data_IF_662279556339
#
_entry.id   IF_662279556339
#
_cell.length_a   1.000
_cell.length_b   1.000
_cell.length_c   1.000
_cell.angle_alpha   90.00
_cell.angle_beta   90.00
_cell.angle_gamma   90.00
#
_symmetry.space_group_name_H-M   'P 1'
#
loop_
_entity.id
_entity.type
_entity.pdbx_description
1 polymer ?
#
# COMPACT_ATOMS: atom_id res chain seq x y z
N UNK A 1 -1.35 -14.40 -36.19
CA UNK A 1 -0.30 -12.98 -36.04
C UNK A 1 0.39 -12.06 -36.48
N UNK A 2 -0.21 -11.08 -36.60
CA UNK A 2 0.11 -9.81 -37.52
C UNK A 2 0.82 -8.22 -36.29
N UNK A 3 2.15 -8.43 -37.49
CA UNK A 3 3.56 -7.52 -36.63
C UNK A 3 3.27 -5.98 -37.31
N UNK A 4 2.51 -4.87 -36.47
CA UNK A 4 2.91 -3.46 -36.77
C UNK A 4 3.81 -2.98 -36.30
N UNK A 5 4.13 -1.76 -36.60
CA UNK A 5 4.70 -0.63 -35.73
C UNK A 5 3.90 0.56 -35.75
N UNK A 6 5.09 1.86 -34.99
CA UNK A 6 4.40 2.91 -34.74
C UNK A 6 5.96 3.63 -34.76
N UNK A 7 5.93 5.12 -34.97
CA UNK A 7 6.95 5.96 -34.51
C UNK A 7 7.49 6.24 -33.45
N UNK A 8 8.81 6.44 -33.62
CA UNK A 8 9.55 6.30 -32.53
C UNK A 8 9.45 7.08 -31.71
N UNK A 9 8.99 8.51 -31.94
CA UNK A 9 8.75 9.48 -31.45
C UNK A 9 8.04 9.20 -30.08
N UNK A 10 6.99 8.48 -30.60
CA UNK A 10 6.29 8.12 -29.45
C UNK A 10 7.18 7.34 -28.16
N UNK A 11 8.01 6.89 -28.23
CA UNK A 11 8.95 6.30 -27.32
C UNK A 11 9.21 7.30 -25.94
N UNK A 12 8.98 8.68 -26.33
CA UNK A 12 8.84 9.81 -25.54
C UNK A 12 7.60 9.63 -24.75
N UNK A 13 6.64 9.35 -24.63
CA UNK A 13 5.98 8.93 -23.47
C UNK A 13 5.94 7.79 -22.44
N UNK A 14 5.69 7.95 -21.34
CA UNK A 14 5.43 6.63 -20.69
C UNK A 14 5.50 5.25 -21.03
N UNK A 15 6.51 4.25 -20.83
CA UNK A 15 6.01 2.81 -21.60
C UNK A 15 4.93 2.45 -20.95
N UNK A 16 4.30 2.29 -19.51
CA UNK A 16 3.09 1.90 -18.77
C UNK A 16 2.03 2.70 -19.95
N UNK A 17 1.67 4.27 -19.84
CA UNK A 17 1.00 4.56 -21.15
C UNK A 17 0.71 3.88 -22.14
N UNK A 18 1.69 3.57 -23.39
CA UNK A 18 2.03 3.33 -24.34
C UNK A 18 1.36 1.85 -24.56
N UNK A 19 1.67 0.74 -22.79
CA UNK A 19 1.23 -0.70 -23.00
C UNK A 19 -0.36 -0.43 -22.51
N UNK A 20 -0.59 0.37 -21.53
CA UNK A 20 -2.13 0.43 -21.24
C UNK A 20 -3.04 0.75 -22.45
N UNK A 21 -2.52 1.49 -23.64
CA UNK A 21 -3.07 1.76 -24.33
C UNK A 21 -3.20 1.18 -25.74
N UNK A 22 -2.07 0.19 -25.76
CA UNK A 22 -2.01 -1.17 -26.82
C UNK A 22 -2.98 -2.28 -25.83
N UNK A 23 -3.32 -2.70 -24.27
CA UNK A 23 -3.62 -3.44 -23.71
C UNK A 23 -5.21 -3.51 -23.69
N UNK A 24 -5.50 -2.22 -23.06
CA UNK A 24 -6.95 -1.78 -22.51
C UNK A 24 -7.71 -1.32 -23.90
N UNK A 25 -7.45 -0.65 -24.73
CA UNK A 25 -8.20 0.12 -25.75
C UNK A 25 -8.06 -0.74 -27.26
N UNK A 26 -7.06 -1.71 -27.39
CA UNK A 26 -7.00 -2.56 -28.43
C UNK A 26 -6.43 -3.79 -28.16
N UNK A 27 -6.61 -4.38 -27.48
CA UNK A 27 -5.87 -5.43 -27.05
C UNK A 27 -4.60 -6.47 -27.82
N UNK A 28 -3.66 -5.03 -27.86
CA UNK A 28 -2.94 -5.29 -28.19
C UNK A 28 -1.34 -6.01 -27.55
N UNK A 29 -0.21 -6.94 -28.32
CA UNK A 29 0.70 -6.99 -27.51
C UNK A 29 2.00 -6.30 -27.52
N UNK A 30 2.27 -5.53 -26.76
CA UNK A 30 3.74 -4.80 -26.64
C UNK A 30 4.94 -5.66 -27.44
N UNK A 31 5.60 -5.14 -27.81
CA UNK A 31 6.44 -5.72 -28.25
C UNK A 31 8.32 -5.09 -27.66
N UNK A 32 8.57 -5.95 -26.84
CA UNK A 32 10.19 -5.56 -25.97
C UNK A 32 11.04 -6.27 -27.07
N UNK A 33 12.35 -5.31 -26.61
CA UNK A 33 13.56 -5.73 -27.50
C UNK A 33 14.62 -5.08 -26.37
N UNK A 34 15.65 -6.22 -25.66
CA UNK A 34 16.22 -6.39 -24.88
C UNK A 34 15.59 -5.64 -23.57
N UNK A 35 14.32 -5.96 -23.02
CA UNK A 35 13.71 -5.53 -21.51
C UNK A 35 12.94 -4.45 -22.06
N UNK A 36 13.37 -3.29 -23.03
CA UNK A 36 12.60 -2.19 -23.07
C UNK A 36 12.05 -2.34 -24.32
N UNK A 37 10.76 -1.26 -24.16
CA UNK A 37 9.64 -1.13 -25.43
C UNK A 37 10.35 -0.59 -26.62
N UNK A 38 9.92 -1.96 -27.25
CA UNK A 38 9.94 -0.90 -28.70
C UNK A 38 8.92 -0.73 -29.42
N UNK A 39 9.13 0.02 -30.35
CA UNK A 39 8.23 0.89 -31.27
C UNK A 39 7.03 -0.51 -32.45
N UNK A 40 6.79 -1.79 -31.57
CA UNK A 40 6.17 -2.57 -32.21
C UNK A 40 5.04 -2.90 -31.36
N UNK A 41 4.04 -3.59 -32.09
CA UNK A 41 2.84 -4.40 -31.40
C UNK A 41 2.36 -5.39 -32.49
N UNK A 42 1.97 -6.64 -31.68
CA UNK A 42 1.72 -7.76 -32.03
C UNK A 42 0.02 -7.49 -32.07
N UNK A 43 -0.83 -8.05 -33.28
CA UNK A 43 -2.15 -7.89 -33.10
C UNK A 43 -3.08 -9.38 -33.98
N UNK A 44 -3.59 -9.98 -33.19
CA UNK A 44 -4.32 -11.15 -33.30
C UNK A 44 -5.16 -10.91 -34.60
N UNK A 45 -5.31 -11.53 -35.79
CA UNK A 45 -6.23 -11.28 -36.94
C UNK A 45 -6.81 -12.50 -37.54
N UNK A 46 -7.91 -12.83 -37.16
CA UNK A 46 -9.03 -14.08 -37.78
C UNK A 46 -9.07 -14.12 -39.16
N UNK A 47 -8.60 -12.69 -40.20
CA UNK A 47 -9.31 -12.54 -41.23
C UNK A 47 -8.09 -14.00 -42.22
N UNK A 48 -8.91 -13.99 -43.25
CA UNK A 48 -8.33 -14.82 -44.25
C UNK A 48 -8.12 -14.57 -45.58
N UNK A 49 -7.01 -13.79 -45.98
CA UNK A 49 -6.66 -12.92 -46.97
C UNK A 49 -5.61 -13.33 -47.72
N UNK A 50 -4.77 -13.11 -48.98
CA UNK A 50 -3.55 -13.03 -49.25
C UNK A 50 -2.46 -12.30 -49.16
N UNK A 51 -3.49 -11.14 -48.69
CA UNK A 51 -2.40 -9.89 -48.28
C UNK A 51 -2.99 -8.96 -46.72
N UNK A 52 -1.82 -9.36 -45.80
CA UNK A 52 -2.34 -8.67 -44.36
C UNK A 52 -2.30 -7.15 -44.41
N UNK A 53 -1.18 -6.54 -45.72
CA UNK A 53 -1.22 -5.17 -45.51
C UNK A 53 -2.04 -4.00 -44.93
N UNK A 54 -3.33 -3.99 -45.59
CA UNK A 54 -3.92 -3.05 -44.65
C UNK A 54 -4.59 -3.58 -43.78
N UNK A 55 -4.65 -4.40 -43.48
CA UNK A 55 -5.14 -5.04 -42.01
C UNK A 55 -3.91 -4.29 -41.03
N UNK A 56 -2.57 -4.59 -40.65
CA UNK A 56 -1.00 -3.66 -40.54
C UNK A 56 -1.43 -2.49 -40.51
N UNK A 57 -1.49 -1.54 -41.56
CA UNK A 57 -2.15 -0.51 -41.66
C UNK A 57 -3.27 0.22 -41.12
N UNK A 58 -4.11 -0.51 -40.91
CA UNK A 58 -5.37 -0.01 -40.34
C UNK A 58 -5.17 -0.23 -39.24
N UNK A 59 -4.54 -0.86 -38.32
CA UNK A 59 -4.51 -1.03 -36.76
C UNK A 59 -3.20 -0.36 -36.66
N UNK A 60 -1.85 0.29 -37.46
CA UNK A 60 -1.16 1.15 -37.15
C UNK A 60 -2.02 2.36 -36.93
N UNK A 61 -2.71 2.54 -37.71
CA UNK A 61 -3.58 4.17 -38.05
C UNK A 61 -3.97 4.08 -36.56
N UNK A 62 -4.95 3.39 -36.36
CA UNK A 62 -5.62 3.13 -35.12
C UNK A 62 -4.85 3.49 -34.17
N UNK A 63 -3.92 3.00 -33.42
CA UNK A 63 -2.53 3.25 -32.30
C UNK A 63 -2.01 4.26 -32.59
N UNK A 64 -1.53 5.11 -33.87
CA UNK A 64 -0.66 6.20 -33.94
C UNK A 64 -1.79 7.01 -33.37
N UNK A 65 -3.32 7.16 -33.87
CA UNK A 65 -4.16 8.28 -32.86
C UNK A 65 -4.40 8.17 -31.38
N UNK A 66 -4.19 7.21 -31.00
CA UNK A 66 -4.23 7.22 -29.59
C UNK A 66 -3.14 7.28 -29.02
N UNK A 67 -1.76 7.29 -29.52
CA UNK A 67 -0.69 7.74 -28.73
C UNK A 67 -0.54 9.07 -29.29
N UNK A 68 -0.76 9.62 -30.29
CA UNK A 68 -0.71 11.30 -30.58
C UNK A 68 -2.04 11.66 -29.45
N UNK A 69 -2.57 11.11 -29.34
CA UNK A 69 -3.68 11.75 -27.79
C UNK A 69 -2.68 12.06 -26.39
N UNK A 70 -2.17 10.85 -26.43
CA UNK A 70 -0.96 10.61 -24.97
C UNK A 70 -0.33 11.36 -24.81
N UNK A 71 0.32 11.44 -26.08
CA UNK A 71 1.88 12.47 -26.60
C UNK A 71 1.34 13.79 -25.95
N UNK A 72 -0.12 14.30 -26.46
CA UNK A 72 -0.16 15.32 -26.59
C UNK A 72 -0.48 15.81 -25.28
N UNK A 73 -1.01 14.54 -24.53
CA UNK A 73 -1.21 14.95 -22.67
C UNK A 73 -0.45 15.16 -22.23
N UNK A 74 0.53 14.24 -22.14
CA UNK A 74 2.09 13.84 -21.67
C UNK A 74 2.94 15.17 -21.70
N UNK A 75 2.80 16.01 -22.87
CA UNK A 75 3.48 17.23 -23.53
C UNK A 75 2.93 18.23 -22.77
N UNK A 76 1.40 18.50 -23.36
CA UNK A 76 0.89 19.34 -21.77
C UNK A 76 1.07 19.04 -19.96
N UNK A 77 0.90 18.34 -20.01
CA UNK A 77 0.47 17.97 -18.75
C UNK A 77 2.41 18.49 -17.49
N UNK A 78 3.49 17.99 -18.63
CA UNK A 78 5.19 18.35 -18.31
C UNK A 78 4.94 20.19 -18.24
N UNK A 79 4.44 20.39 -18.91
CA UNK A 79 4.37 21.97 -19.50
C UNK A 79 3.50 22.78 -18.01
N UNK A 80 2.68 22.38 -17.48
CA UNK A 80 2.02 22.50 -16.24
C UNK A 80 3.12 22.59 -14.92
N UNK A 81 2.20 23.36 -14.15
CA UNK A 81 3.18 23.55 -12.36
C UNK A 81 2.54 21.87 -12.07
N UNK A 82 3.45 21.51 -11.17
CA UNK A 82 2.93 19.99 -10.54
C UNK A 82 2.90 20.42 -9.34
N UNK A 83 1.78 20.18 -8.66
CA UNK A 83 1.47 20.88 -7.02
C UNK A 83 0.12 20.21 -7.03
N UNK A 84 -0.09 20.32 -5.58
CA UNK A 84 -0.92 20.14 -4.62
C UNK A 84 -2.55 20.72 -4.79
N UNK A 85 -2.17 22.27 -5.19
CA UNK A 85 -2.80 23.22 -4.96
C UNK A 85 -4.66 23.08 -5.72
N UNK A 86 -4.88 22.65 -7.22
CA UNK A 86 -5.37 22.13 -8.04
C UNK A 86 -6.52 20.84 -6.99
N UNK A 87 -6.15 19.96 -5.80
CA UNK A 87 -6.46 19.30 -5.27
C UNK A 87 -7.98 20.08 -4.50
N UNK A 88 -7.61 20.94 -4.08
CA UNK A 88 -8.55 22.06 -3.17
C UNK A 88 -9.77 21.98 -3.95
N UNK A 89 -9.72 21.29 -5.52
CA UNK A 89 -11.20 20.98 -6.08
C UNK A 89 -11.70 19.87 -6.25
N UNK A 90 -10.68 18.86 -5.83
CA UNK A 90 -11.74 17.44 -6.04
C UNK A 90 -11.90 17.23 -5.19
N UNK A 91 -13.41 17.12 -4.60
CA UNK A 91 -13.78 16.27 -3.16
C UNK A 91 -13.27 14.52 -3.08
N UNK A 92 -13.24 14.41 -2.14
CA UNK A 92 -12.57 13.12 -1.66
C UNK A 92 -13.74 12.56 -0.74
N UNK A 93 -14.66 12.82 -0.29
CA UNK A 93 -15.53 12.83 0.68
C UNK A 93 -16.55 13.88 1.49
N UNK A 94 -17.43 14.00 1.38
CA UNK A 94 -18.40 15.03 1.81
C UNK A 94 -18.01 15.56 3.40
N UNK A 95 -17.88 14.72 3.41
CA UNK A 95 -17.77 14.49 5.33
C UNK A 95 -16.31 14.84 5.64
N UNK A 96 -15.18 14.41 4.52
CA UNK A 96 -13.79 14.36 4.90
C UNK A 96 -13.34 15.69 4.31
N UNK A 97 -13.88 16.10 3.06
CA UNK A 97 -13.43 17.41 2.39
C UNK A 97 -12.79 16.96 0.72
N UNK A 98 -12.18 17.85 0.88
CA UNK A 98 -11.08 17.39 -0.81
C UNK A 98 -9.73 16.27 -0.82
N UNK A 99 -9.71 16.32 -1.72
CA UNK A 99 -8.39 15.72 -1.66
C UNK A 99 -7.38 16.37 -1.31
N UNK A 100 -7.13 17.25 -1.33
CA UNK A 100 -6.32 18.61 -0.57
C UNK A 100 -5.73 17.88 0.39
N UNK A 101 -7.05 18.57 1.65
CA UNK A 101 -7.43 18.31 3.14
C UNK A 101 -7.04 16.74 3.60
N UNK A 102 -7.15 15.71 2.73
CA UNK A 102 -6.50 14.42 2.75
C UNK A 102 -4.89 14.43 3.06
N UNK A 103 -4.40 15.25 1.61
CA UNK A 103 -3.13 14.60 1.87
C UNK A 103 -2.97 15.53 3.11
N UNK A 104 -3.35 16.55 3.82
CA UNK A 104 -3.19 17.59 4.96
C UNK A 104 -3.42 16.34 6.14
N UNK A 105 -4.36 15.68 6.38
CA UNK A 105 -4.11 14.83 7.15
C UNK A 105 -3.32 13.62 6.75
N UNK A 106 -2.80 13.04 5.93
CA UNK A 106 -1.90 11.92 5.46
C UNK A 106 -0.29 12.78 5.84
N UNK A 107 0.03 13.78 5.91
CA UNK A 107 1.41 14.51 5.98
C UNK A 107 1.17 14.48 7.76
N UNK A 108 0.11 14.71 8.55
CA UNK A 108 0.17 14.33 9.92
C UNK A 108 0.62 13.03 10.90
N UNK A 109 -0.01 12.12 9.82
CA UNK A 109 0.05 10.74 9.65
C UNK A 109 1.56 10.25 9.49
N UNK A 110 2.20 10.75 8.55
CA UNK A 110 3.83 10.74 8.13
C UNK A 110 4.19 11.47 8.84
N UNK A 111 4.26 12.83 9.63
CA UNK A 111 5.42 13.09 10.58
C UNK A 111 4.74 12.31 11.56
N UNK A 112 4.04 12.05 12.09
CA UNK A 112 4.19 11.20 13.77
C UNK A 112 4.54 9.25 13.21
N UNK A 113 4.71 8.82 12.42
CA UNK A 113 5.27 7.71 11.66
C UNK A 113 6.89 7.84 11.48
N UNK A 114 7.26 8.62 11.23
CA UNK A 114 8.50 9.35 11.14
C UNK A 114 9.09 9.75 12.34
N UNK A 115 8.60 10.15 13.09
CA UNK A 115 8.74 9.94 14.75
C UNK A 115 9.59 8.52 15.04
N UNK A 116 8.70 7.49 14.81
CA UNK A 116 8.69 6.49 15.60
C UNK A 116 9.73 5.50 14.64
N UNK A 117 10.43 6.12 13.71
CA UNK A 117 11.58 5.36 12.59
C UNK A 117 12.61 6.45 12.39
N UNK A 118 12.81 7.09 12.98
CA UNK A 118 13.48 8.30 12.56
C UNK A 118 15.49 8.12 12.14
N UNK A 119 15.77 6.96 12.93
CA UNK A 119 17.02 6.31 12.62
C UNK A 119 17.06 5.34 11.39
N UNK A 120 15.54 4.89 11.39
CA UNK A 120 15.80 4.12 9.74
C UNK A 120 15.70 5.08 8.58
N UNK A 121 14.91 6.30 8.64
CA UNK A 121 14.56 7.41 7.63
C UNK A 121 15.70 8.22 7.47
N UNK A 122 16.74 8.23 8.52
CA UNK A 122 18.20 9.11 8.67
C UNK A 122 19.30 8.37 7.73
N UNK A 123 18.91 7.06 7.88
CA UNK A 123 19.93 6.46 7.46
C UNK A 123 19.74 5.94 5.83
N UNK A 124 18.45 6.10 5.23
CA UNK A 124 17.97 5.58 4.15
C UNK A 124 17.84 7.00 3.51
N UNK A 125 17.46 8.24 3.82
CA UNK A 125 16.98 9.10 2.84
C UNK A 125 18.10 10.47 3.44
N UNK A 126 18.64 10.57 4.63
CA UNK A 126 19.49 11.55 5.09
C UNK A 126 18.59 12.75 6.11
N UNK A 127 18.50 13.98 5.51
CA UNK A 127 17.87 15.00 6.32
C UNK A 127 15.93 15.32 5.26
N UNK A 128 15.61 13.61 5.71
CA UNK A 128 14.42 13.11 5.47
C UNK A 128 12.92 14.19 5.78
N UNK A 129 12.77 15.00 6.23
CA UNK A 129 12.19 15.54 6.58
C UNK A 129 11.25 16.63 5.65
N UNK A 130 11.85 17.44 5.31
CA UNK A 130 11.32 18.12 3.74
C UNK A 130 10.84 17.14 2.86
N UNK A 131 12.12 15.90 2.76
CA UNK A 131 11.53 15.18 1.45
C UNK A 131 10.21 14.40 1.79
N UNK A 132 9.67 13.87 2.83
CA UNK A 132 8.66 13.54 3.27
C UNK A 132 7.45 14.12 3.12
N UNK A 133 7.60 15.66 3.50
CA UNK A 133 6.53 16.42 3.57
C UNK A 133 6.42 16.75 1.56
N UNK A 134 7.27 16.97 0.68
CA UNK A 134 7.78 16.77 -0.25
C UNK A 134 6.66 15.65 -1.07
N UNK A 135 6.80 14.72 -0.65
CA UNK A 135 6.58 13.66 -1.08
C UNK A 135 5.22 13.00 -0.56
N UNK A 136 4.58 13.00 0.26
CA UNK A 136 3.19 13.76 0.54
C UNK A 136 2.43 14.37 0.05
N UNK A 137 2.96 15.90 0.25
CA UNK A 137 2.11 16.50 -0.76
C UNK A 137 1.85 17.04 -2.12
N UNK A 138 2.49 16.00 -3.33
CA UNK A 138 2.84 15.96 -4.34
C UNK A 138 2.30 14.50 -4.74
N UNK A 139 1.69 13.36 -3.53
CA UNK A 139 1.24 11.69 -4.00
C UNK A 139 0.18 12.32 -4.82
N UNK A 140 -1.11 13.13 -4.66
CA UNK A 140 -2.20 12.85 -5.07
C UNK A 140 -2.31 13.97 -6.54
N UNK A 141 -1.32 14.94 -6.71
CA UNK A 141 -1.19 16.14 -7.61
C UNK A 141 -0.97 15.21 -8.59
N UNK A 142 -1.06 14.45 -9.60
CA UNK A 142 -1.13 14.03 -10.56
C UNK A 142 -2.48 13.74 -11.07
N UNK A 143 -3.46 13.39 -10.17
CA UNK A 143 -5.43 13.79 -10.08
C UNK A 143 -5.67 14.62 -10.85
N UNK A 144 -4.69 15.57 -11.20
CA UNK A 144 -5.36 16.93 -11.59
C UNK A 144 -4.86 17.17 -13.27
N UNK A 145 -3.72 15.79 -13.99
CA UNK A 145 -3.15 15.99 -14.95
C UNK A 145 -4.28 15.41 -16.02
N UNK A 146 -4.08 15.47 -17.03
CA UNK A 146 -5.13 15.31 -18.64
C UNK A 146 -4.51 13.71 -18.57
N UNK A 147 -3.38 13.17 -18.63
CA UNK A 147 -2.85 11.57 -18.63
C UNK A 147 -3.70 11.02 -17.62
N UNK A 148 -4.02 11.41 -16.23
CA UNK A 148 -4.45 10.23 -15.01
C UNK A 148 -6.18 11.10 -15.53
N UNK A 149 -6.29 11.80 -16.17
CA UNK A 149 -7.96 11.41 -16.07
C UNK A 149 -8.07 10.46 -17.44
N UNK A 150 -7.71 10.71 -18.34
CA UNK A 150 -7.97 9.65 -19.51
C UNK A 150 -7.73 8.08 -18.68
N UNK A 151 -6.08 7.50 -18.51
CA UNK A 151 -5.64 6.51 -17.80
C UNK A 151 -5.89 6.96 -16.26
N UNK A 152 -6.75 6.63 -15.49
CA UNK A 152 -6.76 6.80 -14.22
C UNK A 152 -5.72 5.31 -13.15
N UNK A 153 -6.09 4.04 -14.00
CA UNK A 153 -5.15 3.43 -13.75
C UNK A 153 -3.98 3.36 -13.73
N UNK A 154 -3.34 4.37 -14.10
CA UNK A 154 -1.84 5.17 -14.18
C UNK A 154 -1.39 5.84 -12.70
N UNK A 155 -2.50 6.38 -12.00
CA UNK A 155 -2.67 7.47 -10.50
C UNK A 155 -1.25 6.73 -10.19
N UNK A 156 -0.35 7.43 -9.43
CA UNK A 156 0.60 7.23 -8.75
C UNK A 156 2.08 7.62 -9.86
N UNK A 157 1.63 6.46 -10.59
CA UNK A 157 2.90 5.81 -11.58
C UNK A 157 3.19 7.18 -12.46
N UNK A 158 2.35 7.88 -12.80
CA UNK A 158 2.47 9.44 -13.76
C UNK A 158 2.78 10.21 -12.81
N UNK A 159 2.59 10.64 -11.30
CA UNK A 159 2.49 11.56 -10.61
C UNK A 159 4.46 11.45 -10.24
N UNK A 160 4.98 10.22 -10.15
CA UNK A 160 6.40 9.63 -10.34
C UNK A 160 7.33 9.98 -11.42
N UNK A 161 6.80 10.30 -12.63
CA UNK A 161 7.12 10.29 -13.76
C UNK A 161 7.48 12.63 -13.99
N UNK A 162 6.05 12.62 -13.34
CA UNK A 162 5.92 14.33 -13.36
C UNK A 162 7.07 14.52 -12.01
N UNK A 163 6.99 14.11 -11.12
CA UNK A 163 8.09 14.44 -10.00
C UNK A 163 9.66 14.56 -10.62
N UNK A 164 9.55 13.48 -11.26
CA UNK A 164 11.24 13.14 -12.04
C UNK A 164 11.37 14.54 -12.84
N UNK A 165 10.26 14.60 -13.57
CA UNK A 165 10.52 15.95 -14.55
C UNK A 165 11.04 17.53 -14.20
N UNK A 166 10.14 17.68 -12.90
CA UNK A 166 10.42 18.54 -11.97
C UNK A 166 11.91 18.48 -10.83
N UNK A 167 12.83 17.69 -11.78
CA UNK A 167 13.85 17.07 -10.85
C UNK A 167 13.87 17.00 -8.95
N UNK A 168 12.62 16.39 -8.67
CA UNK A 168 12.63 16.37 -7.55
C UNK A 168 13.65 14.95 -6.87
N UNK A 169 13.73 14.81 -5.50
CA UNK A 169 14.26 14.02 -5.56
C UNK A 169 14.21 12.10 -5.83
N UNK A 170 14.86 11.05 -5.54
CA UNK A 170 14.11 10.42 -5.88
C UNK A 170 13.58 9.48 -4.38
N UNK A 171 13.91 9.57 -3.39
CA UNK A 171 13.02 9.14 -2.60
C UNK A 171 11.50 9.76 -2.78
N UNK A 172 11.56 11.07 -3.08
CA UNK A 172 10.06 11.85 -3.50
C UNK A 172 9.37 11.12 -4.76
N UNK A 173 10.29 10.72 -5.86
CA UNK A 173 9.60 10.08 -6.86
C UNK A 173 9.26 8.74 -6.59
N UNK A 174 9.89 8.27 -6.21
CA UNK A 174 10.32 6.72 -5.59
C UNK A 174 8.56 6.76 -4.72
N UNK A 175 8.59 7.58 -3.58
CA UNK A 175 7.27 7.32 -2.79
C UNK A 175 6.21 7.69 -3.38
N UNK A 176 6.08 8.55 -4.06
CA UNK A 176 4.69 9.03 -4.88
C UNK A 176 4.71 7.85 -5.78
N UNK A 177 5.50 7.30 -6.37
CA UNK A 177 4.66 6.04 -7.29
C UNK A 177 4.32 4.71 -6.41
N UNK A 178 4.56 4.57 -5.42
CA UNK A 178 4.96 3.22 -4.58
C UNK A 178 3.37 3.54 -3.24
N UNK A 179 3.10 5.03 -3.15
CA UNK A 179 1.80 5.34 -2.14
C UNK A 179 1.21 4.48 -2.40
N UNK A 180 0.50 3.71 -2.78
CA UNK A 180 -0.57 2.76 -3.40
C UNK A 180 -0.27 1.82 -2.53
N UNK A 181 0.66 1.14 -2.71
CA UNK A 181 1.47 -0.29 -2.42
C UNK A 181 1.23 -0.41 -1.19
N UNK A 182 0.82 -1.71 -0.91
CA UNK A 182 0.61 -3.15 -1.71
C UNK A 182 -1.24 -2.54 -2.09
N UNK A 183 -1.39 -3.16 -3.46
CA UNK A 183 -2.56 -2.45 -3.95
C UNK A 183 -3.86 -3.68 -3.91
N UNK A 184 -2.93 -4.81 -3.72
CA UNK A 184 -3.61 -6.18 -3.45
C UNK A 184 -3.09 -7.16 -3.19
N UNK A 185 -3.69 -8.48 -3.21
CA UNK A 185 -2.88 -10.01 -2.31
C UNK A 185 -2.06 -9.99 -2.58
N UNK A 186 -1.32 -10.06 -4.04
CA UNK A 186 -0.14 -10.14 -4.17
C UNK A 186 0.45 -9.51 -4.89
N UNK A 187 0.22 -8.08 -4.60
CA UNK A 187 1.09 -7.43 -4.62
C UNK A 187 2.40 -6.70 -3.93
N UNK A 188 3.19 -6.31 -4.62
CA UNK A 188 4.43 -5.90 -3.99
C UNK A 188 4.55 -4.81 -3.13
N UNK A 189 4.96 -5.04 -1.75
CA UNK A 189 5.17 -4.01 -0.87
C UNK A 189 6.30 -3.15 -1.28
N UNK A 190 5.93 -1.58 -0.51
CA UNK A 190 6.86 -0.33 -0.82
C UNK A 190 8.27 -0.71 -0.31
N UNK A 191 9.24 -0.77 -1.89
CA UNK A 191 10.42 -0.89 -1.63
C UNK A 191 11.32 -0.16 -0.78
N UNK A 192 11.14 0.57 0.00
CA UNK A 192 11.75 1.75 0.78
C UNK A 192 10.62 1.80 2.02
N UNK A 193 11.85 2.08 3.40
CA UNK A 193 10.99 2.20 4.58
C UNK A 193 10.20 3.81 4.38
N UNK A 194 10.91 4.62 3.53
CA UNK A 194 10.39 5.79 3.38
C UNK A 194 9.36 6.07 2.44
N UNK A 195 9.47 5.18 1.61
CA UNK A 195 8.22 4.72 0.49
C UNK A 195 6.56 4.44 1.57
N UNK A 196 7.45 3.50 2.33
CA UNK A 196 6.41 2.58 3.10
C UNK A 196 5.76 4.16 4.50
N UNK A 197 6.56 4.96 4.32
CA UNK A 197 5.64 5.78 5.52
C UNK A 197 4.90 6.40 4.51
N UNK A 198 4.68 7.08 3.51
CA UNK A 198 3.92 7.40 2.93
C UNK A 198 2.69 6.50 2.55
N UNK A 199 3.33 5.34 2.21
CA UNK A 199 2.13 4.38 1.45
C UNK A 199 0.94 4.10 3.21
N UNK A 200 1.98 4.05 4.35
CA UNK A 200 1.14 3.68 5.50
C UNK A 200 0.38 5.08 6.25
N UNK A 201 0.66 6.39 5.64
CA UNK A 201 -0.19 7.40 6.14
C UNK A 201 -1.13 7.23 5.08
N UNK A 202 -1.61 6.95 3.84
CA UNK A 202 -2.43 7.31 2.73
C UNK A 202 -3.43 6.08 3.64
N UNK A 203 -2.85 4.85 4.22
CA UNK A 203 -3.73 3.79 4.23
C UNK A 203 -4.21 3.88 5.63
N UNK A 204 -3.51 4.67 6.44
CA UNK A 204 -4.31 4.83 7.91
C UNK A 204 -5.11 6.23 8.19
N UNK A 205 -4.89 7.32 7.49
CA UNK A 205 -6.03 8.15 6.67
C UNK A 205 -7.08 7.73 6.63
N UNK A 206 -7.28 7.01 5.25
CA UNK A 206 -7.87 6.23 4.67
C UNK A 206 -8.97 5.39 6.17
N UNK A 207 -8.50 4.42 6.60
CA UNK A 207 -9.13 3.73 7.95
C UNK A 207 -9.60 4.49 8.83
N UNK A 208 -8.69 5.94 9.38
CA UNK A 208 -9.01 6.38 10.33
C UNK A 208 -10.08 7.39 9.67
N UNK A 209 -9.99 8.25 8.64
CA UNK A 209 -11.31 8.85 7.77
C UNK A 209 -12.55 8.29 8.20
N UNK A 210 -12.38 6.85 7.68
CA UNK A 210 -13.69 6.64 6.94
C UNK A 210 -15.05 5.74 8.56
N UNK A 211 -13.53 5.55 9.45
CA UNK A 211 -13.72 4.99 10.61
C UNK A 211 -14.97 6.34 11.71
N UNK A 212 -13.86 7.43 11.30
CA UNK A 212 -14.74 8.46 11.91
C UNK A 212 -15.92 9.10 11.47
N UNK A 213 -16.30 8.67 10.05
CA UNK A 213 -17.64 8.97 9.91
C UNK A 213 -18.31 8.00 9.98
N UNK A 214 -18.37 6.85 10.59
CA UNK A 214 -19.30 5.67 10.54
C UNK A 214 -19.42 4.79 9.51
N UNK A 215 -18.62 5.15 8.56
CA UNK A 215 -18.46 3.99 7.14
C UNK A 215 -17.57 2.72 7.25
N UNK A 216 -17.97 1.94 8.39
CA UNK A 216 -17.54 0.63 8.53
C UNK A 216 -18.16 -0.57 7.87
N UNK A 217 -17.13 -1.31 7.43
CA UNK A 217 -17.57 -2.71 6.81
C UNK A 217 -18.52 -3.41 7.08
N UNK A 218 -19.46 -3.72 6.65
CA UNK A 218 -20.54 -4.57 7.23
C UNK A 218 -20.69 -6.13 6.40
N UNK A 219 -20.64 -7.28 6.78
CA UNK A 219 -21.12 -8.29 6.47
C UNK A 219 -19.62 -8.88 5.05
N UNK A 220 -20.15 -9.21 3.71
CA UNK A 220 -19.06 -9.16 2.93
C UNK A 220 -18.83 -8.31 1.93
N UNK A 221 -19.37 -7.44 2.48
CA UNK A 221 -19.53 -5.80 1.20
C UNK A 221 -18.09 -4.85 2.20
N UNK A 222 -17.52 -4.31 1.17
CA UNK A 222 -16.09 -3.30 1.55
C UNK A 222 -16.00 -2.63 0.59
N UNK A 223 -17.08 -1.39 0.60
CA UNK A 223 -17.12 -0.75 -0.89
C UNK A 223 -15.91 0.31 -0.55
N UNK A 224 -15.18 0.44 0.35
CA UNK A 224 -14.29 1.93 0.77
C UNK A 224 -12.78 0.83 0.53
N UNK A 225 -12.88 -0.85 0.36
CA UNK A 225 -11.11 -1.27 0.45
C UNK A 225 -10.70 -1.76 1.92
N UNK A 226 -11.61 -1.03 2.99
CA UNK A 226 -10.75 -0.49 4.24
C UNK A 226 -10.24 -2.09 4.81
N UNK A 227 -11.01 -3.47 4.21
CA UNK A 227 -9.55 -4.53 4.63
C UNK A 227 -8.78 -4.33 3.99
N UNK A 228 -8.50 -4.05 2.77
CA UNK A 228 -7.30 -4.22 2.16
C UNK A 228 -6.15 -3.12 2.53
N UNK A 229 -6.64 -2.17 2.73
CA UNK A 229 -6.25 -1.03 3.06
C UNK A 229 -5.41 -1.59 4.69
N UNK A 230 -6.39 -2.44 5.36
CA UNK A 230 -5.63 -2.75 6.84
C UNK A 230 -4.96 -3.89 6.72
N UNK A 231 -4.92 -4.72 5.50
CA UNK A 231 -3.97 -6.19 4.96
C UNK A 231 -2.77 -5.07 4.34
N UNK A 232 -2.73 -4.13 3.92
CA UNK A 232 -1.93 -3.43 3.46
C UNK A 232 -1.06 -2.96 4.62
N UNK A 233 -1.58 -2.48 5.73
CA UNK A 233 -0.43 -1.87 6.92
C UNK A 233 0.07 -3.19 7.11
N UNK A 234 -0.41 -4.31 7.56
CA UNK A 234 0.07 -5.46 8.53
C UNK A 234 1.43 -5.85 7.44
N UNK A 235 0.96 -5.78 5.87
CA UNK A 235 1.88 -6.35 5.16
C UNK A 235 2.90 -5.52 4.97
N UNK A 236 3.01 -3.95 4.97
CA UNK A 236 4.07 -3.12 5.03
C UNK A 236 4.93 -3.28 6.13
N UNK A 237 4.36 -3.16 7.09
CA UNK A 237 4.67 -3.47 8.87
C UNK A 237 5.79 -4.94 8.80
N UNK A 238 5.18 -6.13 8.28
CA UNK A 238 5.91 -7.23 8.23
C UNK A 238 7.13 -7.04 7.01
N UNK A 239 6.54 -6.78 6.51
CA UNK A 239 7.79 -6.89 5.08
C UNK A 239 9.31 -5.84 5.27
N UNK A 240 8.93 -4.89 6.13
CA UNK A 240 10.28 -4.23 7.21
C UNK A 240 10.77 -4.51 8.51
N UNK A 241 10.01 -5.06 9.13
CA UNK A 241 9.98 -5.97 10.42
C UNK A 241 9.89 -4.04 11.51
N UNK A 242 9.27 -3.46 10.98
CA UNK A 242 8.92 -2.46 11.73
C UNK A 242 8.28 -2.71 13.30
N UNK A 243 8.51 -2.27 14.13
CA UNK A 243 7.90 -2.01 15.31
C UNK A 243 6.80 -1.24 15.31
N UNK A 244 5.39 -2.04 15.42
CA UNK A 244 4.35 -1.28 15.10
C UNK A 244 3.51 -1.56 16.31
N UNK A 245 3.33 -0.17 17.31
CA UNK A 245 2.11 -0.86 18.32
C UNK A 245 0.75 0.50 17.55
N UNK A 246 0.50 -1.10 17.10
CA UNK A 246 -1.03 -0.23 16.27
C UNK A 246 -2.01 0.59 17.40
N UNK A 247 -2.09 0.17 19.04
CA UNK A 247 -2.71 1.41 19.96
C UNK A 247 -1.65 2.54 19.59
N UNK A 248 -1.08 2.37 20.19
CA UNK A 248 -0.46 3.65 20.60
C UNK A 248 -0.24 4.94 19.09
N UNK A 249 -0.06 4.11 18.48
CA UNK A 249 0.12 5.06 16.15
C UNK A 249 -1.41 5.23 16.02
N UNK A 250 -2.39 4.63 16.81
CA UNK A 250 -3.60 4.36 16.60
C UNK A 250 -4.27 5.96 17.05
N UNK A 251 -3.88 5.51 18.85
CA UNK A 251 -4.40 7.12 19.86
C UNK A 251 -3.93 7.81 19.53
N UNK A 252 -2.43 8.22 18.77
CA UNK A 252 -1.75 9.26 19.15
C UNK A 252 -2.35 10.00 17.29
N UNK A 253 -2.74 9.21 16.31
CA UNK A 253 -3.31 10.06 14.91
C UNK A 253 -4.81 10.81 15.65
N UNK A 254 -5.60 9.56 15.90
CA UNK A 254 -6.91 9.70 16.32
C UNK A 254 -7.50 11.44 16.83
N UNK A 255 -6.78 12.30 17.36
CA UNK A 255 -6.47 13.63 17.74
C UNK A 255 -6.74 14.37 16.38
N UNK A 256 -6.28 13.94 15.36
CA UNK A 256 -6.61 14.21 13.85
C UNK A 256 -7.64 13.77 12.90
N UNK A 257 -8.67 13.47 13.74
CA UNK A 257 -9.72 13.26 13.28
C UNK A 257 -11.30 13.12 14.08
N UNK A 258 -12.91 13.38 13.70
CA UNK A 258 -13.76 13.20 14.45
C UNK A 258 -13.86 12.41 15.33
N UNK A 259 -14.22 12.40 16.62
CA UNK A 259 -14.21 11.34 17.71
C UNK A 259 -15.23 10.21 17.39
N UNK A 260 -14.56 8.97 17.30
CA UNK A 260 -14.76 7.52 17.03
C UNK A 260 -14.08 6.47 18.15
N UNK A 261 -14.55 5.27 17.86
CA UNK A 261 -14.04 4.08 18.64
C UNK A 261 -12.77 3.29 17.86
N UNK A 262 -11.80 3.77 18.71
CA UNK A 262 -10.43 3.88 18.20
C UNK A 262 -10.08 2.06 18.52
N UNK A 263 -10.98 1.34 19.44
CA UNK A 263 -10.45 -0.09 20.14
C UNK A 263 -11.28 -0.65 18.47
N UNK A 264 -12.21 -0.02 18.11
CA UNK A 264 -12.81 -0.93 16.99
C UNK A 264 -11.92 -0.80 15.81
N UNK A 265 -11.23 -0.16 15.48
CA UNK A 265 -10.20 0.25 14.05
C UNK A 265 -9.11 -0.67 14.80
N UNK A 266 -8.87 -0.86 16.28
CA UNK A 266 -7.51 -1.31 16.30
C UNK A 266 -7.87 -3.25 16.35
N UNK A 267 -9.14 -3.52 16.76
CA UNK A 267 -9.59 -4.37 16.32
C UNK A 267 -9.62 -5.65 14.91
N UNK A 268 -10.33 -4.00 14.46
CA UNK A 268 -10.03 -4.42 12.81
C UNK A 268 -9.27 -4.72 12.22
N UNK A 269 -8.17 -3.82 12.26
CA UNK A 269 -6.71 -4.48 11.84
C UNK A 269 -6.45 -5.50 12.69
N UNK A 270 -6.39 -5.86 13.79
CA UNK A 270 -5.65 -7.37 14.18
C UNK A 270 -6.05 -8.58 13.51
N UNK A 271 -7.60 -8.28 13.49
CA UNK A 271 -8.89 -9.85 12.91
C UNK A 271 -7.99 -9.64 11.53
N UNK A 272 -7.11 -8.80 10.57
CA UNK A 272 -6.68 -9.33 9.67
C UNK A 272 -5.67 -10.24 9.54
N UNK A 273 -4.97 -10.28 11.20
CA UNK A 273 -3.83 -11.42 11.18
C UNK A 273 -4.35 -13.03 11.03
N UNK A 274 -5.82 -13.20 11.00
CA UNK A 274 -6.07 -14.36 10.74
C UNK A 274 -5.71 -15.05 9.35
N UNK A 275 -5.63 -13.45 8.60
CA UNK A 275 -5.45 -14.17 6.96
C UNK A 275 -4.22 -14.31 6.63
N UNK A 276 -2.82 -14.11 7.40
CA UNK A 276 -1.90 -13.92 6.97
C UNK A 276 -1.43 -15.24 7.81
N UNK A 277 -1.56 -16.21 8.14
CA UNK A 277 -0.67 -17.10 9.20
C UNK A 277 -1.63 -18.69 8.61
N UNK A 278 -1.23 -19.48 7.96
CA UNK A 278 -1.68 -20.97 8.03
C UNK A 278 -1.72 -21.46 9.47
N UNK A 279 -1.99 -21.00 10.15
CA UNK A 279 -2.19 -21.22 11.56
C UNK A 279 -3.66 -22.01 12.53
N UNK A 280 -4.11 -22.47 13.35
CA UNK A 280 -5.01 -22.99 13.72
C UNK A 280 -5.50 -21.19 14.46
N UNK A 281 -7.21 -20.98 14.29
CA UNK A 281 -7.25 -19.37 14.62
C UNK A 281 -7.38 -19.60 16.03
N UNK A 282 -7.88 -20.62 16.68
CA UNK A 282 -7.73 -19.74 18.27
C UNK A 282 -6.04 -19.68 18.56
N UNK A 283 -5.42 -20.04 17.86
CA UNK A 283 -3.94 -19.58 17.77
C UNK A 283 -3.28 -18.15 18.25
N UNK A 284 -4.17 -17.58 16.73
CA UNK A 284 -4.35 -16.18 16.39
C UNK A 284 -4.93 -15.90 17.40
N UNK A 285 -6.36 -15.86 17.68
CA UNK A 285 -6.92 -15.35 18.72
C UNK A 285 -6.52 -15.55 20.20
N UNK A 286 -5.51 -16.45 20.40
CA UNK A 286 -5.27 -16.54 21.93
C UNK A 286 -3.98 -15.49 21.67
N UNK A 287 -3.13 -15.18 21.13
CA UNK A 287 -1.94 -14.01 20.68
C UNK A 287 -2.88 -12.73 20.75
N UNK A 288 -3.98 -12.01 19.96
CA UNK A 288 -4.43 -11.21 20.10
C UNK A 288 -4.81 -10.43 21.33
N UNK A 289 -5.20 -11.68 22.30
CA UNK A 289 -5.85 -11.81 23.74
C UNK A 289 -4.79 -11.74 24.84
N UNK A 290 -3.58 -11.88 24.32
CA UNK A 290 -2.36 -11.67 25.53
C UNK A 290 -2.23 -10.22 26.10
N UNK A 291 -2.80 -8.80 25.09
CA UNK A 291 -3.11 -8.06 25.15
C UNK A 291 -1.82 -6.70 24.87
N UNK A 292 -1.22 -8.07 23.85
CA UNK A 292 0.17 -7.53 22.81
C UNK A 292 -0.88 -6.43 21.74
N UNK A 293 -0.10 -5.76 21.46
CA UNK A 293 -0.31 -4.19 20.42
C UNK A 293 0.76 -4.32 18.98
N UNK A 294 1.37 -4.98 19.22
CA UNK A 294 2.71 -5.11 18.46
C UNK A 294 2.52 -5.58 17.45
N UNK A 295 1.99 -5.28 15.93
CA UNK A 295 2.13 -6.42 15.37
C UNK A 295 3.13 -7.12 15.06
N UNK A 296 4.58 -6.94 14.97
CA UNK A 296 5.48 -7.77 14.57
C UNK A 296 5.76 -8.69 15.26
N UNK A 297 5.53 -8.41 17.20
CA UNK A 297 5.87 -9.08 18.31
C UNK A 297 4.69 -9.88 18.12
N UNK A 298 3.05 -9.35 18.03
CA UNK A 298 1.85 -10.67 17.66
C UNK A 298 2.14 -11.36 16.69
N UNK A 299 2.98 -11.18 15.71
CA UNK A 299 3.28 -11.97 14.64
C UNK A 299 4.33 -13.31 14.84
N UNK A 300 5.41 -12.64 15.98
CA UNK A 300 6.27 -13.62 16.07
C UNK A 300 5.81 -14.85 17.18
N UNK A 301 4.66 -14.32 17.88
CA UNK A 301 3.77 -15.10 18.81
C UNK A 301 3.47 -15.86 18.40
N UNK A 302 2.90 -15.91 17.40
CA UNK A 302 1.65 -16.96 16.63
C UNK A 302 2.38 -17.86 15.41
N UNK A 303 3.75 -17.31 14.80
CA UNK A 303 4.53 -18.31 14.91
C UNK A 303 5.08 -19.43 15.62
N UNK A 304 5.29 -18.62 16.95
CA UNK A 304 6.16 -19.90 18.06
C UNK A 304 4.82 -20.46 18.79
N UNK A 305 3.80 -19.95 18.90
CA UNK A 305 2.69 -20.83 19.49
C UNK A 305 2.47 -22.14 17.99
N UNK A 306 2.24 -21.50 16.91
CA UNK A 306 1.71 -22.73 16.15
C UNK A 306 2.77 -23.65 15.92
N UNK A 307 4.58 -22.82 16.07
CA UNK A 307 5.47 -24.01 15.98
C UNK A 307 5.46 -24.90 17.16
N UNK A 308 4.78 -24.59 18.85
CA UNK A 308 5.00 -25.79 19.98
C UNK A 308 3.75 -26.50 19.71
N UNK A 309 2.58 -25.55 18.90
CA UNK A 309 1.45 -26.33 18.81
C UNK A 309 1.61 -27.88 17.83
N UNK A 310 2.52 -27.80 17.07
CA UNK A 310 2.41 -28.35 16.36
C UNK A 310 3.60 -29.76 16.75
N UNK A 311 3.92 -30.01 17.73
CA UNK A 311 4.72 -30.53 18.60
C UNK A 311 3.97 -31.97 19.02
N UNK A 312 4.48 -33.15 19.24
CA UNK A 312 3.65 -34.42 19.69
C UNK A 312 2.96 -34.26 21.07
N UNK A 313 3.92 -33.37 21.60
CA UNK A 313 3.70 -33.51 23.44
C UNK A 313 2.96 -32.05 23.52
N UNK A 314 2.37 -31.51 22.60
CA UNK A 314 1.66 -30.28 22.64
C UNK A 314 0.18 -30.24 23.59
N UNK A 315 -0.08 -31.51 23.41
CA UNK A 315 -1.67 -31.95 24.15
C UNK A 315 -1.55 -32.40 25.23
N UNK A 316 -0.64 -33.21 25.66
CA UNK A 316 0.04 -33.41 27.36
C UNK A 316 0.35 -31.82 28.13
N UNK A 317 1.19 -31.15 27.54
CA UNK A 317 1.28 -29.89 28.12
C UNK A 317 0.53 -28.76 28.15
N UNK A 318 -0.13 -28.68 27.12
CA UNK A 318 -1.33 -27.61 27.55
C UNK A 318 -2.70 -28.34 28.45
N UNK A 319 -2.60 -29.56 28.60
CA UNK A 319 -3.57 -30.00 29.77
C UNK A 319 -2.72 -29.78 31.41
N UNK A 320 -1.51 -29.86 31.30
CA UNK A 320 -0.76 -29.41 32.60
C UNK A 320 -0.88 -27.78 32.66
N UNK A 321 -0.73 -27.01 31.80
CA UNK A 321 -1.06 -25.37 31.64
C UNK A 321 -2.34 -25.30 32.05
N UNK A 322 -3.59 -26.30 31.42
CA UNK A 322 -4.85 -25.93 31.02
C UNK A 322 -5.39 -25.96 33.05
N UNK A 323 -5.09 -27.26 33.32
CA UNK A 323 -4.84 -27.48 35.00
C UNK A 323 -4.42 -26.34 35.94
N UNK A 324 -3.30 -26.12 35.87
CA UNK A 324 -2.96 -24.53 36.22
C UNK A 324 -3.47 -23.47 36.16
N UNK A 325 -4.01 -22.83 35.23
CA UNK A 325 -4.95 -22.20 34.46
C UNK A 325 -6.07 -21.94 35.51
N UNK A 326 -6.57 -22.89 36.09
CA UNK A 326 -8.01 -23.70 36.56
C UNK A 326 -8.15 -23.37 37.95
N UNK A 327 -6.87 -23.74 37.83
CA UNK A 327 -6.09 -23.77 39.65
C UNK A 327 -6.01 -22.16 40.27
N UNK A 328 -5.61 -21.48 39.77
CA UNK A 328 -5.37 -20.14 39.90
C UNK A 328 -5.91 -18.74 39.22
N UNK A 329 -7.47 -19.27 38.48
CA UNK A 329 -8.49 -18.42 37.88
C UNK A 329 -8.86 -17.17 38.85
N UNK A 330 -8.77 -17.65 40.63
CA UNK A 330 -9.25 -16.53 41.29
C UNK A 330 -8.16 -15.68 42.32
N UNK A 331 -6.67 -16.19 41.88
CA UNK A 331 -5.95 -15.46 42.37
C UNK A 331 -5.47 -14.30 41.75
N UNK A 332 -4.51 -13.37 42.48
CA UNK A 332 -4.26 -12.29 42.14
C UNK A 332 -2.99 -12.23 41.81
N UNK A 333 -1.91 -12.09 41.13
CA UNK A 333 -0.66 -12.28 40.68
C UNK A 333 -0.01 -10.53 40.96
N UNK A 334 0.75 -10.65 41.98
CA UNK A 334 1.61 -9.21 41.97
C UNK A 334 2.77 -9.32 40.52
N UNK A 335 3.34 -8.22 40.43
CA UNK A 335 4.84 -8.35 39.73
C UNK A 335 5.86 -9.78 39.63
N UNK A 336 5.73 -10.05 38.65
CA UNK A 336 6.88 -11.60 39.30
C UNK A 336 8.49 -10.54 39.38
N UNK A 337 8.82 -11.44 40.36
CA UNK A 337 9.80 -11.11 41.24
C UNK A 337 11.01 -12.16 41.11
N UNK A 338 11.81 -11.44 39.10
CA UNK A 338 12.56 -12.36 38.88
C UNK A 338 13.98 -12.71 39.47
N UNK A 339 14.12 -12.24 40.89
CA UNK A 339 15.26 -12.49 41.74
C UNK A 339 15.02 -13.46 42.57
N UNK A 340 13.88 -14.47 42.61
CA UNK A 340 13.16 -15.67 42.26
C UNK A 340 13.81 -16.43 42.03
N UNK A 341 13.96 -16.66 40.57
CA UNK A 341 14.13 -17.41 39.85
C UNK A 341 15.48 -18.17 40.04
N UNK A 342 15.35 -19.71 40.07
CA UNK A 342 16.39 -20.59 40.34
C UNK A 342 17.13 -21.11 39.28
N UNK A 343 16.17 -21.40 38.10
CA UNK A 343 16.42 -22.20 37.19
C UNK A 343 16.78 -21.57 35.77
N UNK A 344 17.65 -21.66 34.67
CA UNK A 344 17.97 -21.03 33.78
C UNK A 344 16.22 -20.97 32.40
N UNK A 345 15.52 -21.85 32.40
CA UNK A 345 14.21 -22.00 32.14
C UNK A 345 13.55 -20.60 32.56
N UNK A 346 13.67 -20.50 33.80
CA UNK A 346 12.60 -19.41 34.45
C UNK A 346 13.11 -17.94 34.22
N UNK A 347 14.45 -17.58 33.83
CA UNK A 347 15.33 -16.36 33.38
C UNK A 347 15.27 -16.31 31.64
N UNK A 348 14.71 -16.93 30.90
CA UNK A 348 15.43 -17.15 29.53
C UNK A 348 13.85 -16.58 28.81
#
# INVERSE_FOLDING_TARGET
>A
ALLGSFEEEFLEVPSEVIITSMKENQRYFPVFKNDKLANGFVVVSNAITKDYSLIIKGNEKVLRARLSDAMFFWQSDLKTEFGPEKLKNITYLKELGSIYEKELRELKVAKKLATNYDELLKKEAGEYVAKLERAVMLSKADLTTQMVYEFTELQGIMGAYYAKAKNEDENVVLAIKEQYLPDGEEAQCPSKVFSSVVALSNKLDTLMGLFSIGKIPSGTKDPYALRRAANGVIKIVLAHSLKFNVKEILEDIAKEYKKFDVEVLINFILDRLYTFFDANASIVKACIKSGEKDILELTKMIEALAKISSEPNFRENFSTFKRLANIIKDDKFSKVDESLFEIDAEKA
#
